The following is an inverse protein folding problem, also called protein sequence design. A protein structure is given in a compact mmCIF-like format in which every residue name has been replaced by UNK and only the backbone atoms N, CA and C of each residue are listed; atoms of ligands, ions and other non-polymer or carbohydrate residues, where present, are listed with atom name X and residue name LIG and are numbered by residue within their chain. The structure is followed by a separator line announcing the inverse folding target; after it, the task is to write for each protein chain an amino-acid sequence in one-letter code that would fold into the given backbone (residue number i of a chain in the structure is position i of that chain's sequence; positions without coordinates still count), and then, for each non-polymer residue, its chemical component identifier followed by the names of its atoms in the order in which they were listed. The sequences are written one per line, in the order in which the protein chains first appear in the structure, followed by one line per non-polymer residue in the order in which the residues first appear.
data_IF_184991620284
#
_entry.id   IF_184991620284
#
_cell.length_a   1.000
_cell.length_b   1.000
_cell.length_c   1.000
_cell.angle_alpha   90.00
_cell.angle_beta   90.00
_cell.angle_gamma   90.00
#
_symmetry.space_group_name_H-M   'P 1'
#
loop_
_entity.id
_entity.type
_entity.pdbx_description
1 polymer ?
#
# COMPACT_ATOMS: atom_id res chain seq x y z
N UNK A 1 16.23 -13.49 -4.24
CA UNK A 1 15.80 -12.93 -3.76
C UNK A 1 14.74 -12.58 -5.42
N UNK A 2 14.67 -11.70 -6.14
CA UNK A 2 13.96 -11.67 -7.40
C UNK A 2 13.37 -13.00 -7.60
N UNK A 3 13.98 -13.67 -8.33
CA UNK A 3 13.24 -15.12 -8.55
C UNK A 3 12.04 -15.58 -7.53
N UNK A 4 12.28 -15.21 -6.41
CA UNK A 4 11.68 -16.09 -5.32
C UNK A 4 10.18 -15.05 -5.22
N UNK A 5 10.52 -13.86 -5.47
CA UNK A 5 9.12 -12.80 -5.05
C UNK A 5 8.49 -12.15 -6.49
N UNK A 6 7.14 -11.77 -6.13
CA UNK A 6 6.34 -11.34 -6.77
C UNK A 6 6.25 -10.12 -6.47
N UNK A 7 7.05 -9.21 -6.70
CA UNK A 7 7.07 -7.63 -5.73
C UNK A 7 6.11 -6.54 -7.02
N UNK A 8 5.29 -5.26 -6.42
CA UNK A 8 5.43 -4.54 -7.03
C UNK A 8 5.81 -3.66 -7.98
N UNK A 9 6.78 -3.38 -7.39
CA UNK A 9 8.16 -3.13 -8.10
C UNK A 9 9.66 -3.87 -6.85
N UNK A 10 10.12 -3.62 -7.85
CA UNK A 10 11.87 -4.16 -6.90
C UNK A 10 12.95 -3.15 -7.91
N UNK A 11 14.03 -3.20 -7.05
CA UNK A 11 14.62 -1.76 -7.27
C UNK A 11 15.96 -2.29 -6.55
N UNK A 12 17.42 -2.15 -7.58
CA UNK A 12 18.61 -1.60 -7.29
C UNK A 12 19.01 -1.08 -7.16
N UNK A 13 20.06 0.02 -5.98
CA UNK A 13 20.66 1.04 -6.36
C UNK A 13 21.97 1.32 -5.65
N UNK A 14 22.92 1.70 -6.25
CA UNK A 14 24.44 2.12 -5.61
C UNK A 14 24.07 3.68 -6.17
N UNK A 15 24.42 4.09 -4.91
CA UNK A 15 23.91 5.88 -5.22
C UNK A 15 24.82 6.52 -4.10
N UNK A 16 25.87 7.85 -3.90
CA UNK A 16 26.45 8.23 -3.32
C UNK A 16 26.87 7.50 -2.05
N UNK A 17 27.46 6.61 -2.06
CA UNK A 17 28.05 5.59 -1.01
C UNK A 17 26.68 4.43 -0.38
N UNK A 18 26.27 4.48 -0.76
CA UNK A 18 24.41 3.85 -0.14
C UNK A 18 23.93 2.60 -1.05
N UNK A 19 24.08 1.65 -1.15
CA UNK A 19 23.51 0.42 -1.55
C UNK A 19 22.79 -0.47 -0.97
N UNK A 20 21.47 -0.39 -1.80
CA UNK A 20 20.13 -1.13 -1.49
C UNK A 20 19.60 -1.99 -2.43
N UNK A 21 19.24 -2.74 -2.06
CA UNK A 21 18.05 -3.48 -3.14
C UNK A 21 16.74 -4.14 -2.40
N UNK A 22 15.50 -4.09 -2.63
CA UNK A 22 14.32 -4.13 -2.26
C UNK A 22 13.30 -5.14 -3.71
N UNK A 23 12.18 -5.12 -2.70
CA UNK A 23 10.78 -5.96 -3.42
C UNK A 23 9.45 -5.50 -2.80
N UNK A 24 9.43 -4.69 -3.08
CA UNK A 24 8.03 -3.85 -2.74
C UNK A 24 7.16 -4.40 -2.76
N UNK A 25 6.26 -4.47 -1.57
CA UNK A 25 5.25 -5.59 -2.32
C UNK A 25 3.92 -4.10 -2.19
N UNK A 26 4.40 -3.02 -1.84
CA UNK A 26 3.00 -2.01 -3.04
C UNK A 26 3.76 -1.00 -3.26
N UNK A 27 2.44 -0.14 -4.00
CA UNK A 27 2.89 1.11 -4.71
C UNK A 27 2.25 2.13 -3.92
N UNK A 28 3.16 3.56 -3.06
CA UNK A 28 2.45 4.12 -2.34
C UNK A 28 1.83 5.50 -3.51
N UNK A 29 1.98 5.59 -4.44
CA UNK A 29 1.45 6.04 -5.70
C UNK A 29 2.41 6.44 -6.88
N UNK A 30 1.76 6.07 -7.97
CA UNK A 30 2.13 6.30 -9.26
C UNK A 30 0.96 7.63 -9.74
N UNK A 31 1.38 8.03 -10.42
CA UNK A 31 0.75 9.52 -11.64
C UNK A 31 0.91 8.75 -12.86
N UNK A 32 -0.12 8.76 -14.20
CA UNK A 32 -0.28 8.42 -15.02
C UNK A 32 0.22 10.12 -15.64
N UNK A 33 0.77 10.30 -16.89
CA UNK A 33 0.58 11.33 -17.94
C UNK A 33 -0.66 12.14 -17.74
N UNK A 34 -1.69 11.26 -18.21
CA UNK A 34 -3.12 11.53 -18.02
C UNK A 34 -3.69 12.23 -17.06
N UNK A 35 -2.78 12.68 -16.01
CA UNK A 35 -3.25 12.53 -14.81
C UNK A 35 -4.53 12.05 -13.85
N UNK A 36 -4.10 10.88 -14.08
CA UNK A 36 -4.84 9.90 -13.11
C UNK A 36 -3.80 9.51 -12.21
N UNK A 37 -4.28 9.20 -10.83
CA UNK A 37 -3.36 8.80 -9.90
C UNK A 37 -3.86 7.16 -9.04
N UNK A 38 -3.19 6.65 -8.81
CA UNK A 38 -3.21 5.67 -8.53
C UNK A 38 -2.56 5.16 -6.69
N UNK A 39 -3.07 4.73 -5.64
CA UNK A 39 -2.40 3.87 -4.55
C UNK A 39 -2.40 2.88 -4.35
N UNK A 40 -1.92 2.06 -4.17
CA UNK A 40 -2.32 0.54 -3.58
C UNK A 40 -1.99 -0.08 -2.06
N UNK A 41 -2.72 0.41 -1.03
CA UNK A 41 -2.44 -0.13 -0.14
C UNK A 41 -2.80 -1.59 0.55
N UNK A 42 -1.42 -2.30 1.23
CA UNK A 42 -1.88 -3.93 1.43
C UNK A 42 -1.91 -3.58 2.97
N UNK A 43 -3.34 -4.48 3.42
CA UNK A 43 -3.22 -4.56 5.03
C UNK A 43 -3.82 -6.17 5.10
N UNK A 44 -3.21 -6.70 6.78
CA UNK A 44 -3.78 -8.11 6.83
C UNK A 44 -2.43 -8.55 6.03
N UNK A 45 -1.93 -9.77 6.34
CA UNK A 45 -0.98 -10.82 6.11
C UNK A 45 -1.36 -12.32 6.71
N UNK A 46 -1.34 -13.44 5.55
CA UNK A 46 -0.92 -14.54 5.82
C UNK A 46 0.56 -15.40 5.22
N UNK A 47 0.85 -16.19 5.48
CA UNK A 47 1.98 -16.29 4.93
C UNK A 47 1.43 -17.81 3.82
N UNK A 48 2.59 -17.22 2.43
CA UNK A 48 2.20 -17.99 1.54
C UNK A 48 3.83 -19.04 1.06
N UNK A 49 3.67 -20.54 0.12
CA UNK A 49 4.52 -20.57 -0.05
C UNK A 49 3.94 -21.84 -0.95
N UNK A 50 4.67 -23.31 -0.96
CA UNK A 50 4.51 -23.88 -1.92
C UNK A 50 3.37 -25.23 -1.63
N UNK A 51 2.86 -25.03 -0.71
CA UNK A 51 1.57 -26.06 -0.88
C UNK A 51 0.63 -24.86 -0.36
N UNK A 52 -0.11 -25.51 -1.95
CA UNK A 52 -1.38 -24.60 -2.26
C UNK A 52 -2.47 -24.86 -1.46
N UNK A 53 -2.46 -26.23 -0.98
CA UNK A 53 -3.90 -26.65 0.09
C UNK A 53 -3.81 -25.88 1.65
N UNK A 54 -2.15 -25.30 2.14
CA UNK A 54 -1.84 -24.23 2.97
C UNK A 54 -2.86 -22.93 2.68
N UNK A 55 -1.74 -22.91 1.62
CA UNK A 55 -2.38 -20.95 1.14
C UNK A 55 -3.36 -20.98 0.83
N UNK A 56 -4.40 -21.67 -0.25
CA UNK A 56 -5.67 -22.02 0.21
C UNK A 56 -6.68 -21.23 1.55
N UNK A 57 -6.54 -22.63 2.43
CA UNK A 57 -6.65 -22.58 3.77
C UNK A 57 -6.49 -21.33 4.99
N UNK A 58 -5.34 -20.63 4.42
CA UNK A 58 -4.72 -19.46 5.08
C UNK A 58 -5.39 -17.82 4.53
N UNK A 59 -5.74 -18.16 2.85
CA UNK A 59 -6.32 -17.61 1.87
C UNK A 59 -7.80 -17.05 3.14
N UNK A 60 -8.37 -18.51 3.23
CA UNK A 60 -9.72 -18.32 3.82
C UNK A 60 -9.88 -17.88 4.78
N UNK A 61 -8.48 -18.19 6.01
CA UNK A 61 -8.83 -17.55 6.98
C UNK A 61 -8.68 -15.62 7.05
N UNK A 62 -7.26 -15.31 6.24
CA UNK A 62 -7.36 -13.70 6.19
C UNK A 62 -8.70 -13.36 5.73
N UNK A 63 -9.50 -13.90 4.89
CA UNK A 63 -10.50 -12.86 4.03
C UNK A 63 -11.70 -13.42 4.87
N UNK A 64 -11.72 -14.06 6.56
CA UNK A 64 -12.87 -14.16 7.29
C UNK A 64 -12.38 -13.44 8.15
N UNK A 65 -11.19 -12.97 8.58
CA UNK A 65 -10.71 -12.49 9.89
C UNK A 65 -11.41 -11.03 10.06
N UNK A 66 -11.90 -10.97 10.81
CA UNK A 66 -12.51 -9.54 11.58
C UNK A 66 -11.84 -8.80 11.25
N UNK A 67 -10.61 -9.06 12.36
CA UNK A 67 -10.01 -7.97 12.42
C UNK A 67 -9.05 -7.74 11.43
N UNK A 68 -8.48 -8.57 10.56
CA UNK A 68 -8.04 -7.74 9.31
C UNK A 68 -8.71 -7.50 8.06
N UNK A 69 -9.70 -7.82 8.03
CA UNK A 69 -11.03 -7.34 7.32
C UNK A 69 -10.91 -5.73 7.86
N UNK A 70 -11.54 -5.38 8.83
CA UNK A 70 -11.24 -4.06 9.19
C UNK A 70 -10.03 -3.20 9.34
N UNK A 71 -8.82 -3.36 9.63
CA UNK A 71 -7.93 -3.06 9.85
C UNK A 71 -7.68 -2.43 8.43
N UNK A 72 -7.76 -3.19 7.09
CA UNK A 72 -7.48 -3.11 5.62
C UNK A 72 -8.38 -2.29 5.53
N UNK A 73 -10.10 -2.01 5.74
CA UNK A 73 -11.21 -1.55 5.25
C UNK A 73 -10.86 -0.14 5.58
N UNK A 74 -10.15 0.31 7.02
CA UNK A 74 -9.49 1.82 7.52
C UNK A 74 -8.47 1.87 7.11
N UNK A 75 -7.41 1.50 6.43
CA UNK A 75 -6.52 1.77 5.80
C UNK A 75 -7.08 2.10 4.25
N UNK A 76 -8.09 1.63 3.72
CA UNK A 76 -8.52 2.18 2.26
C UNK A 76 -8.99 3.32 2.58
N UNK A 77 -10.22 3.25 3.57
CA UNK A 77 -10.90 4.85 4.03
C UNK A 77 -9.75 5.87 4.03
N UNK A 78 -9.13 5.91 4.90
CA UNK A 78 -7.80 6.79 4.93
C UNK A 78 -7.07 7.38 3.17
N UNK A 79 -7.02 5.93 2.69
CA UNK A 79 -6.45 6.11 1.25
C UNK A 79 -7.46 7.29 0.70
N UNK A 80 -8.55 6.98 0.44
CA UNK A 80 -9.45 7.57 -0.07
C UNK A 80 -9.53 8.82 0.25
N UNK A 81 -9.47 9.49 1.34
CA UNK A 81 -9.40 10.46 1.69
C UNK A 81 -8.14 11.57 1.43
N UNK A 82 -6.87 11.21 1.84
CA UNK A 82 -5.43 11.60 1.27
C UNK A 82 -5.76 11.93 -0.39
N UNK A 83 -6.16 10.56 -0.67
CA UNK A 83 -6.67 11.23 -2.58
C UNK A 83 -7.68 12.18 -3.17
N UNK A 84 -8.55 12.41 -2.06
CA UNK A 84 -9.66 13.31 -2.01
C UNK A 84 -9.10 14.69 -1.92
N UNK A 85 -7.49 14.91 -1.17
CA UNK A 85 -7.27 16.18 -1.06
C UNK A 85 -6.46 17.29 -1.98
N UNK A 86 -6.67 15.99 -3.47
CA UNK A 86 -5.61 16.42 -3.95
C UNK A 86 -6.31 15.99 -5.45
N UNK A 87 -7.20 15.09 -5.85
CA UNK A 87 -8.00 14.89 -6.90
C UNK A 87 -9.38 15.67 -6.87
N UNK A 88 -9.66 15.53 -7.98
CA UNK A 88 -11.08 16.05 -8.74
C UNK A 88 -12.45 15.69 -7.89
N UNK A 89 -13.23 16.34 -7.06
CA UNK A 89 -14.62 15.80 -6.54
C UNK A 89 -15.02 14.97 -7.57
N UNK A 90 -15.54 13.65 -6.81
CA UNK A 90 -15.93 12.71 -7.25
C UNK A 90 -15.36 11.37 -7.88
N UNK A 91 -14.12 12.03 -7.91
CA UNK A 91 -12.78 11.39 -8.97
C UNK A 91 -12.38 9.98 -8.39
N UNK A 92 -12.58 9.93 -6.87
CA UNK A 92 -11.48 8.91 -6.22
C UNK A 92 -12.53 7.94 -6.05
N UNK A 93 -12.20 6.50 -6.81
CA UNK A 93 -12.69 5.70 -6.83
C UNK A 93 -12.32 4.55 -6.22
N UNK A 94 -12.54 3.35 -5.47
CA UNK A 94 -11.77 2.03 -4.90
C UNK A 94 -11.94 1.40 -6.25
N UNK A 95 -10.82 0.84 -7.09
CA UNK A 95 -11.65 -0.14 -8.36
C UNK A 95 -11.59 -1.61 -7.88
N UNK A 96 -10.70 -1.74 -7.25
CA UNK A 96 -10.45 -3.31 -6.01
C UNK A 96 -10.11 -3.25 -4.84
N UNK A 97 -11.41 -4.39 -4.18
CA UNK A 97 -11.23 -3.65 -2.83
C UNK A 97 -10.63 -5.01 -2.41
N UNK A 98 -9.97 -5.02 -1.44
CA UNK A 98 -9.90 -6.49 -0.56
C UNK A 98 -9.40 -7.72 -1.43
N UNK A 99 -8.99 -7.74 -2.27
CA UNK A 99 -8.54 -8.53 -3.29
C UNK A 99 -6.70 -9.67 -2.75
N UNK A 100 -7.06 -10.77 -2.38
CA UNK A 100 -5.60 -11.48 -1.91
C UNK A 100 -4.81 -11.34 -2.92
N UNK A 101 -3.27 -10.95 -2.65
CA UNK A 101 -2.68 -10.51 -3.40
C UNK A 101 -0.87 -11.25 -3.00
N UNK A 102 -0.75 -12.42 -3.64
CA UNK A 102 1.07 -12.63 -3.13
C UNK A 102 2.05 -11.83 -3.41
N UNK A 103 2.94 -12.09 -2.10
CA UNK A 103 4.13 -11.32 -2.40
C UNK A 103 5.05 -12.00 -1.81
N UNK A 104 5.85 -13.31 -2.43
CA UNK A 104 6.81 -13.77 -2.35
C UNK A 104 6.13 -14.82 -1.47
N UNK A 105 6.87 -14.83 0.05
CA UNK A 105 6.90 -15.48 1.10
C UNK A 105 5.05 -15.29 2.03
N UNK A 106 4.38 -14.52 1.60
CA UNK A 106 3.31 -13.90 2.39
C UNK A 106 2.00 -13.34 1.37
N UNK A 107 1.03 -13.46 1.58
CA UNK A 107 -0.04 -12.67 1.02
C UNK A 107 -0.79 -11.90 1.87
N UNK A 108 -1.57 -10.43 0.94
CA UNK A 108 -2.22 -9.86 1.53
C UNK A 108 -3.28 -9.62 1.31
N UNK A 109 -4.14 -8.77 1.94
CA UNK A 109 -5.50 -8.15 1.30
C UNK A 109 -4.88 -7.08 0.75
N UNK A 110 -5.12 -6.60 -0.34
CA UNK A 110 -4.53 -5.34 -1.15
C UNK A 110 -5.83 -5.02 -1.71
N UNK A 111 -6.12 -3.44 -1.76
CA UNK A 111 -6.98 -2.47 -2.78
C UNK A 111 -6.49 -1.64 -3.28
N UNK A 112 -7.26 -1.32 -4.64
CA UNK A 112 -6.34 -0.39 -5.38
C UNK A 112 -7.77 0.92 -5.50
N UNK A 113 -6.87 2.20 -4.84
CA UNK A 113 -7.99 3.43 -5.03
C UNK A 113 -6.85 4.49 -6.12
N UNK A 114 -7.88 5.19 -6.33
CA UNK A 114 -7.63 5.48 -8.09
C UNK A 114 -8.24 7.09 -7.95
N UNK A 115 -8.11 8.24 -8.52
CA UNK A 115 -8.74 9.53 -8.61
C UNK A 115 -8.00 10.08 -9.96
N UNK A 116 -8.28 11.11 -10.46
CA UNK A 116 -8.19 12.25 -11.28
C UNK A 116 -7.44 13.69 -10.42
N UNK A 117 -6.20 13.83 -10.57
CA UNK A 117 -5.44 15.27 -10.20
C UNK A 117 -6.49 16.13 -10.27
N UNK A 118 -6.67 17.24 -9.52
CA UNK A 118 -7.27 18.40 -10.40
C UNK A 118 -6.44 19.27 -11.15
N UNK A 119 -6.96 20.50 -11.36
CA UNK A 119 -6.20 21.20 -12.53
C UNK A 119 -4.80 21.53 -11.27
N UNK A 120 -5.17 22.39 -10.47
CA UNK A 120 -4.04 22.80 -9.86
C UNK A 120 -3.19 21.99 -8.53
N UNK A 121 -3.24 20.31 -9.22
CA UNK A 121 -2.30 19.95 -8.46
C UNK A 121 -1.71 18.85 -8.58
N UNK A 122 -0.14 18.91 -8.42
CA UNK A 122 0.98 18.37 -9.18
C UNK A 122 1.21 17.06 -8.70
N UNK A 123 2.24 15.90 -8.84
CA UNK A 123 2.75 14.66 -8.90
C UNK A 123 3.38 14.96 -7.18
N UNK A 124 3.84 16.17 -7.26
CA UNK A 124 4.91 16.10 -5.51
C UNK A 124 3.74 16.56 -4.63
N UNK A 125 2.56 17.44 -4.78
CA UNK A 125 1.24 17.40 -3.93
C UNK A 125 0.38 15.96 -3.40
N UNK A 126 0.59 14.86 -4.91
CA UNK A 126 0.01 13.86 -4.55
C UNK A 126 0.62 12.85 -3.56
N UNK A 127 2.44 12.83 -3.83
CA UNK A 127 3.07 12.35 -3.19
C UNK A 127 3.52 12.76 -1.64
N UNK A 128 3.05 14.16 -1.52
CA UNK A 128 3.23 14.82 -0.15
C UNK A 128 2.34 14.44 1.05
N UNK A 129 0.68 14.46 -0.05
CA UNK A 129 -0.23 13.67 0.75
C UNK A 129 -0.31 12.44 0.88
N UNK A 130 -0.01 11.12 0.33
CA UNK A 130 -0.33 9.96 0.36
C UNK A 130 1.09 9.36 1.47
N UNK A 131 2.49 10.12 0.99
CA UNK A 131 3.77 9.36 1.89
C UNK A 131 3.46 10.19 3.32
N UNK A 132 4.25 9.14 4.74
CA UNK A 132 4.50 8.07 4.16
C UNK A 132 3.43 7.17 3.90
N UNK A 133 3.68 5.75 3.59
CA UNK A 133 2.57 4.99 2.95
C UNK A 133 1.64 4.40 4.77
N UNK A 134 0.08 4.76 4.77
CA UNK A 134 -0.82 4.43 5.59
C UNK A 134 -0.21 2.95 6.71
N UNK A 135 0.11 1.88 5.96
CA UNK A 135 0.75 0.84 5.73
C UNK A 135 2.20 0.59 7.14
N UNK A 136 2.78 1.47 6.70
CA UNK A 136 4.11 1.74 7.31
C UNK A 136 4.02 2.15 8.47
N UNK A 137 3.12 3.33 8.52
CA UNK A 137 2.91 4.16 9.63
C UNK A 137 2.08 3.42 10.68
N UNK A 138 0.61 3.01 10.39
CA UNK A 138 -0.59 3.29 11.33
C UNK A 138 -1.50 4.37 11.11
N UNK A 139 -2.60 3.91 11.31
CA UNK A 139 -4.35 4.96 11.34
C UNK A 139 -3.74 6.13 12.35
N UNK A 140 -4.43 7.35 11.77
CA UNK A 140 -4.09 8.54 11.82
C UNK A 140 -2.55 8.88 11.64
N UNK A 141 -1.61 8.81 10.68
CA UNK A 141 -0.48 9.34 10.54
C UNK A 141 0.11 10.54 11.35
N UNK A 142 -0.63 11.62 11.85
CA UNK A 142 0.53 12.31 12.79
C UNK A 142 0.94 11.54 14.05
N UNK A 143 -0.51 10.91 15.16
CA UNK A 143 -0.16 10.45 16.37
C UNK A 143 0.48 8.74 15.81
N UNK A 144 0.78 8.30 14.92
CA UNK A 144 1.43 6.91 14.51
C UNK A 144 2.68 7.24 14.31
N UNK A 145 3.23 8.51 13.61
CA UNK A 145 4.66 9.17 13.23
C UNK A 145 5.21 9.58 14.60
N UNK A 146 4.26 10.29 15.55
CA UNK A 146 5.04 10.53 17.23
C UNK A 146 4.81 9.50 17.90
N UNK A 147 4.02 8.05 17.66
CA UNK A 147 4.73 7.03 18.26
C UNK A 147 6.01 6.20 17.75
N UNK A 148 6.23 5.90 16.17
CA UNK A 148 7.31 5.80 16.23
C UNK A 148 8.58 6.24 16.58
N UNK A 149 8.69 7.89 16.57
CA UNK A 149 9.79 8.44 16.73
C UNK A 149 10.20 8.41 18.47
N UNK A 150 8.87 7.62 19.26
CA UNK A 150 9.09 7.49 20.33
C UNK A 150 9.92 6.23 20.80
N UNK A 151 9.49 5.06 19.71
CA UNK A 151 9.77 3.82 19.73
C UNK A 151 10.74 3.13 19.32
N UNK A 152 11.00 3.68 18.31
CA UNK A 152 12.41 3.02 17.74
C UNK A 152 13.64 4.37 17.44
N UNK A 153 14.37 3.50 18.07
CA UNK A 153 16.20 4.20 17.57
C UNK A 153 16.04 3.74 16.39
N UNK A 154 16.99 5.28 15.99
CA UNK A 154 17.05 5.42 14.74
C UNK A 154 18.91 5.06 14.30
#
# INVERSE_FOLDING_TARGET
GRRRNTPARSYVLDLGGYRAAGFSPETVLEVAENGRVSTQPLAGTRAYGRDQAENERRRTELISDPKEIHEHAVSVRQACAEMAAVCGAGSVVVEEFMAVRPRGSVQHLASRVTGRLRPDAGVWDAFASLFPAITATGVSKPAALRALARHEEG
#
